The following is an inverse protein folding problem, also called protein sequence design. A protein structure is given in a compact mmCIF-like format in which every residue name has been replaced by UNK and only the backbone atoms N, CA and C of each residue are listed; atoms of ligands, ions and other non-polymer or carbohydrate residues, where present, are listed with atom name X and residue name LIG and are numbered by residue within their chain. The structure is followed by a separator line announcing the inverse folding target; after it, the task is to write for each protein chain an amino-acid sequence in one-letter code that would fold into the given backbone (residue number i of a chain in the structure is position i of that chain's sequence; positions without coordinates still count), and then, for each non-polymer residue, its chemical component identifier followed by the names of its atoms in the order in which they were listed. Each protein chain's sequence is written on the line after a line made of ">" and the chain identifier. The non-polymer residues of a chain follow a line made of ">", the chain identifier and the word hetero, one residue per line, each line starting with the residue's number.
data_IF_335924555149
#
_entry.id   IF_335924555149
#
_cell.length_a   1.000
_cell.length_b   1.000
_cell.length_c   1.000
_cell.angle_alpha   90.00
_cell.angle_beta   90.00
_cell.angle_gamma   90.00
#
_symmetry.space_group_name_H-M   'P 1'
#
loop_
_entity.id
_entity.type
_entity.pdbx_description
1 polymer ?
#
# COMPACT_ATOMS: atom_id res chain seq x y z
N UNK A 1 -10.65 11.67 9.38
CA UNK A 1 -9.18 11.89 8.56
C UNK A 1 -8.85 12.61 7.84
N UNK A 2 -8.12 13.48 7.16
CA UNK A 2 -7.88 14.05 6.07
C UNK A 2 -6.68 13.30 5.37
N UNK A 3 -6.67 12.84 3.63
CA UNK A 3 -6.26 11.96 2.96
C UNK A 3 -4.70 12.31 3.18
N UNK A 4 -4.02 12.55 4.37
CA UNK A 4 -2.76 13.57 4.38
C UNK A 4 -2.50 12.95 5.50
N UNK A 5 -3.66 13.00 6.56
CA UNK A 5 -3.36 12.16 8.03
C UNK A 5 -3.75 10.67 7.56
N UNK A 6 -4.44 10.20 6.75
CA UNK A 6 -4.60 9.19 6.93
C UNK A 6 -3.29 8.00 6.23
N UNK A 7 -2.65 8.68 4.93
CA UNK A 7 -1.00 8.74 4.40
C UNK A 7 -0.30 8.33 5.50
N UNK A 8 -0.02 9.46 6.42
CA UNK A 8 1.15 9.54 8.05
C UNK A 8 0.48 8.50 8.48
N UNK A 9 -0.91 8.39 9.03
CA UNK A 9 -0.92 7.03 9.56
C UNK A 9 -0.76 5.71 9.81
N UNK A 10 -0.98 5.18 7.99
CA UNK A 10 -0.83 3.83 7.51
C UNK A 10 0.85 4.26 7.51
N UNK A 11 1.90 4.93 7.14
CA UNK A 11 3.05 5.17 6.82
C UNK A 11 3.95 4.90 8.23
N UNK A 12 3.07 5.16 9.17
CA UNK A 12 3.25 5.00 10.98
C UNK A 12 3.47 3.48 11.17
N UNK A 13 2.07 2.94 10.42
CA UNK A 13 1.62 1.88 10.94
C UNK A 13 2.67 0.59 9.95
N UNK A 14 2.67 1.13 8.88
CA UNK A 14 4.00 0.44 8.02
C UNK A 14 5.28 0.47 8.66
N UNK A 15 5.45 1.24 9.37
CA UNK A 15 7.20 0.92 9.82
C UNK A 15 7.18 0.17 10.79
N UNK A 16 5.84 0.01 11.91
CA UNK A 16 5.90 -1.16 12.97
C UNK A 16 5.77 -2.17 12.55
N UNK A 17 4.78 -2.61 11.31
CA UNK A 17 3.94 -4.39 10.90
C UNK A 17 4.51 -4.05 9.72
N UNK A 18 5.36 -3.64 9.47
CA UNK A 18 5.40 -4.03 7.83
C UNK A 18 6.17 -5.47 7.84
N UNK A 19 6.85 -5.98 8.72
CA UNK A 19 7.41 -7.26 8.49
C UNK A 19 6.32 -8.04 8.67
N UNK A 20 5.03 -8.08 9.13
CA UNK A 20 4.31 -9.03 8.63
C UNK A 20 3.45 -9.13 7.59
N UNK A 21 4.31 -8.43 6.45
CA UNK A 21 3.87 -7.94 4.87
C UNK A 21 4.74 -8.82 3.90
N UNK A 22 4.52 -9.72 2.71
CA UNK A 22 5.89 -10.13 2.05
C UNK A 22 6.31 -8.64 1.41
N UNK A 23 7.52 -9.29 0.54
CA UNK A 23 8.01 -8.23 -0.06
C UNK A 23 7.68 -7.25 -0.93
N UNK A 24 6.54 -7.77 -1.66
CA UNK A 24 5.55 -7.57 -3.17
C UNK A 24 4.54 -6.57 -2.53
N UNK A 25 3.75 -7.37 -1.38
CA UNK A 25 2.98 -6.10 -0.26
C UNK A 25 3.69 -5.28 -0.04
N UNK A 26 4.99 -5.49 0.25
CA UNK A 26 5.93 -3.89 1.17
C UNK A 26 6.06 -3.01 -0.02
N UNK A 27 6.38 -3.96 -1.23
CA UNK A 27 6.75 -2.74 -2.24
C UNK A 27 5.66 -2.02 -3.08
N UNK A 28 4.31 -2.27 -3.33
CA UNK A 28 3.13 -1.74 -3.08
C UNK A 28 2.57 -0.68 -2.68
N UNK A 29 3.02 -1.14 -1.09
CA UNK A 29 2.06 -0.36 -0.43
C UNK A 29 2.91 0.90 -0.41
N UNK A 30 4.59 0.64 -0.36
CA UNK A 30 5.22 1.93 -0.12
C UNK A 30 4.63 3.15 -1.42
N UNK A 31 4.99 2.61 -2.61
CA UNK A 31 4.34 3.11 -3.77
C UNK A 31 3.46 3.97 -3.71
N UNK A 32 1.96 2.85 -3.04
CA UNK A 32 1.11 3.89 -3.10
C UNK A 32 1.11 5.03 -2.01
N UNK A 33 1.56 4.84 -1.10
CA UNK A 33 1.60 5.52 -0.01
C UNK A 33 2.58 6.60 0.81
N UNK A 34 3.39 5.85 0.24
CA UNK A 34 5.19 7.10 0.57
C UNK A 34 5.42 7.53 -0.76
N UNK A 35 5.45 6.99 -2.06
CA UNK A 35 5.82 7.12 -3.45
C UNK A 35 4.50 8.26 -4.26
N UNK A 36 3.70 8.71 -3.58
CA UNK A 36 2.23 8.83 -4.22
C UNK A 36 2.10 8.62 -5.59
N UNK A 37 2.27 7.31 -6.40
CA UNK A 37 1.73 6.35 -7.24
C UNK A 37 0.35 6.26 -7.60
N UNK A 38 0.07 6.20 -8.58
CA UNK A 38 -1.87 5.73 -8.55
C UNK A 38 -1.40 4.21 -8.97
N UNK A 39 -3.07 3.74 -8.68
CA UNK A 39 -2.77 2.58 -9.38
C UNK A 39 -2.49 2.17 -10.26
N UNK A 40 -2.79 2.89 -11.35
CA UNK A 40 -2.71 2.28 -12.84
C UNK A 40 -0.73 2.70 -12.89
N UNK A 41 -0.67 3.38 -12.06
CA UNK A 41 1.13 3.29 -12.53
C UNK A 41 1.62 2.48 -11.78
N UNK A 42 1.25 1.65 -10.55
CA UNK A 42 1.61 0.44 -10.26
C UNK A 42 1.24 -0.68 -10.65
N UNK A 43 -0.32 -1.01 -11.20
CA UNK A 43 -0.86 -1.84 -12.32
C UNK A 43 0.18 -1.70 -13.39
N UNK A 44 1.01 -1.02 -14.09
CA UNK A 44 2.14 -0.55 -15.13
C UNK A 44 3.09 -1.44 -14.97
N UNK A 45 3.54 -0.88 -14.05
CA UNK A 45 4.69 -1.15 -13.50
C UNK A 45 5.11 -2.77 -13.31
N UNK A 46 4.15 -3.56 -12.67
CA UNK A 46 4.21 -4.81 -12.24
C UNK A 46 3.35 -5.54 -13.50
N UNK A 47 2.87 -5.18 -13.98
CA UNK A 47 1.93 -5.75 -15.39
C UNK A 47 1.21 -6.54 -14.82
N UNK A 48 0.39 -5.91 -13.89
CA UNK A 48 -0.51 -6.48 -13.62
C UNK A 48 -2.31 -5.81 -13.33
N UNK A 49 -3.34 -6.09 -13.17
CA UNK A 49 -4.72 -5.23 -13.49
C UNK A 49 -4.55 -4.34 -12.55
N UNK A 50 -5.12 -3.26 -12.36
CA UNK A 50 -5.62 -1.83 -11.59
C UNK A 50 -6.16 -2.61 -10.31
N UNK A 51 -7.37 -3.43 -10.79
CA UNK A 51 -7.89 -4.15 -9.36
C UNK A 51 -7.13 -5.26 -9.25
N UNK A 52 -5.91 -5.56 -9.60
CA UNK A 52 -5.08 -6.27 -8.67
C UNK A 52 -4.53 -6.01 -7.65
N UNK A 53 -4.07 -4.32 -8.54
CA UNK A 53 -3.30 -3.58 -6.92
C UNK A 53 -3.76 -3.27 -5.97
N UNK A 54 -5.50 -2.46 -6.36
CA UNK A 54 -6.22 -2.20 -5.69
C UNK A 54 -6.28 -3.31 -4.67
N UNK A 55 -6.84 -4.49 -5.16
CA UNK A 55 -7.19 -5.82 -3.62
C UNK A 55 -5.62 -5.83 -3.06
N UNK A 56 -4.54 -5.96 -3.53
CA UNK A 56 -3.77 -5.97 -2.28
C UNK A 56 -3.19 -5.16 -1.56
N UNK A 57 -3.49 -3.62 -2.25
CA UNK A 57 -3.66 -2.56 -1.31
C UNK A 57 -4.71 -3.20 0.13
N UNK A 58 -5.67 -3.40 -0.65
CA UNK A 58 -7.15 -3.25 0.29
C UNK A 58 -6.70 -4.78 1.37
N UNK A 59 -5.75 -5.44 1.21
CA UNK A 59 -5.36 -6.96 1.87
C UNK A 59 -4.13 -6.09 2.94
N UNK A 60 -3.60 -5.16 2.45
CA UNK A 60 -1.99 -4.56 3.27
C UNK A 60 -2.89 -3.96 4.45
N UNK A 61 -3.91 -3.21 4.32
CA UNK A 61 -4.50 -2.08 5.33
C UNK A 61 -5.25 -3.16 6.11
N UNK A 62 -6.17 -3.80 5.64
CA UNK A 62 -6.65 -4.95 6.76
C UNK A 62 -5.65 -5.57 7.61
N UNK A 63 -4.60 -5.94 6.92
CA UNK A 63 -3.12 -6.76 8.11
C UNK A 63 -2.88 -5.73 8.98
N UNK A 64 -2.64 -4.25 8.70
CA UNK A 64 -2.21 -3.02 9.25
C UNK A 64 -2.89 -2.99 10.42
N UNK A 65 -4.43 -2.58 10.14
CA UNK A 65 -5.66 -2.49 11.30
C UNK A 65 -5.94 -3.21 12.42
N UNK A 66 -5.38 -4.51 12.27
CA UNK A 66 -5.62 -5.47 13.26
C UNK A 66 -4.56 -5.86 14.50
#
# INVERSE_FOLDING_TARGET
>A
MTDLEKKNYYNILFGYYGDLLTEKQQALFEEYYGEDFSLSEIASEYNISRNAVHDTIKKVLTILDE
#
